data_IF_447857363887
#
_entry.id   IF_447857363887
#
_cell.length_a   1.000
_cell.length_b   1.000
_cell.length_c   1.000
_cell.angle_alpha   90.00
_cell.angle_beta   90.00
_cell.angle_gamma   90.00
#
_symmetry.space_group_name_H-M   'P 1'
#
loop_
_entity.id
_entity.type
_entity.pdbx_description
1 polymer ?
#
# COMPACT_ATOMS: atom_id res chain seq x y z
N UNK A 1 -16.45 3.39 22.39
CA UNK A 1 -14.87 3.58 22.52
C UNK A 1 -14.20 2.56 22.93
N UNK A 2 -14.07 2.31 23.91
CA UNK A 2 -13.03 1.12 24.52
C UNK A 2 -12.79 0.31 24.08
N UNK A 3 -13.70 -1.15 22.99
CA UNK A 3 -13.80 -1.92 22.27
C UNK A 3 -12.70 -2.05 21.19
N UNK A 4 -12.38 -0.46 20.45
CA UNK A 4 -12.01 -0.85 18.98
C UNK A 4 -10.56 -1.04 19.67
N UNK A 5 -9.62 -0.71 20.50
CA UNK A 5 -8.45 -0.75 20.69
C UNK A 5 -7.42 -1.98 20.72
N UNK A 6 -8.23 -2.98 20.73
CA UNK A 6 -8.25 -4.18 21.41
C UNK A 6 -8.63 -5.42 19.73
N UNK A 7 -8.99 -4.62 18.88
CA UNK A 7 -9.57 -5.36 17.23
C UNK A 7 -7.96 -6.33 16.89
N UNK A 8 -7.83 -7.65 16.21
CA UNK A 8 -6.66 -7.53 15.67
C UNK A 8 -6.85 -6.89 14.34
N UNK A 9 -5.48 -6.77 13.75
CA UNK A 9 -5.21 -6.79 12.53
C UNK A 9 -5.84 -8.20 11.48
N UNK A 10 -5.91 -7.91 10.04
CA UNK A 10 -6.23 -8.87 9.49
C UNK A 10 -5.14 -9.02 8.37
N UNK A 11 -4.54 -10.30 7.97
CA UNK A 11 -3.40 -10.38 7.64
C UNK A 11 -4.09 -10.96 6.29
N UNK A 12 -4.25 -11.11 4.96
CA UNK A 12 -4.42 -11.66 4.01
C UNK A 12 -3.26 -12.37 3.81
N UNK A 13 -3.14 -13.47 3.07
CA UNK A 13 -1.38 -14.66 2.76
C UNK A 13 -1.53 -14.51 1.66
N UNK A 14 -1.87 -13.59 0.26
CA UNK A 14 -1.91 -13.52 -0.70
C UNK A 14 -2.22 -14.70 -1.99
N UNK A 15 -1.57 -14.79 -2.50
CA UNK A 15 -1.54 -16.39 -3.71
C UNK A 15 -0.32 -17.33 -2.92
N UNK A 16 -0.68 -18.50 -2.91
CA UNK A 16 -0.73 -19.13 -1.84
C UNK A 16 0.60 -19.94 -2.57
N UNK A 17 1.00 -19.99 -3.85
CA UNK A 17 2.72 -20.43 -4.94
C UNK A 17 3.28 -18.99 -4.53
N UNK A 18 3.03 -17.94 -4.15
CA UNK A 18 3.89 -16.74 -4.21
C UNK A 18 4.62 -16.58 -3.03
N UNK A 19 4.95 -15.62 -2.35
CA UNK A 19 6.16 -15.74 -1.35
C UNK A 19 5.26 -14.97 -0.23
N UNK A 20 4.06 -14.66 -0.43
CA UNK A 20 3.06 -13.91 0.77
C UNK A 20 3.13 -15.02 2.02
N UNK A 21 2.72 -16.55 2.12
CA UNK A 21 2.82 -17.07 3.28
C UNK A 21 4.48 -16.84 3.66
N UNK A 22 5.81 -17.47 3.25
CA UNK A 22 6.74 -17.30 4.04
C UNK A 22 7.27 -15.84 4.30
N UNK A 23 6.88 -14.77 3.98
CA UNK A 23 6.80 -13.36 4.54
C UNK A 23 6.70 -12.86 5.57
N UNK A 24 4.68 -13.67 5.44
CA UNK A 24 4.08 -13.54 6.74
C UNK A 24 4.71 -14.54 7.77
N UNK A 25 5.27 -15.74 7.62
CA UNK A 25 5.57 -16.25 8.73
C UNK A 25 7.29 -15.97 9.23
N UNK A 26 7.51 -15.60 8.39
CA UNK A 26 8.94 -14.33 9.24
C UNK A 26 8.68 -12.96 9.53
N UNK A 27 7.69 -12.22 9.49
CA UNK A 27 7.51 -11.39 9.95
C UNK A 27 6.76 -11.23 11.48
N UNK A 28 5.69 -12.78 11.87
CA UNK A 28 5.24 -13.06 12.63
C UNK A 28 6.27 -13.57 13.94
N UNK A 29 7.10 -14.17 13.32
CA UNK A 29 8.14 -14.77 13.81
C UNK A 29 9.15 -13.62 14.19
N UNK A 30 9.65 -12.89 13.91
CA UNK A 30 10.39 -11.76 14.21
C UNK A 30 9.29 -10.80 15.53
N UNK A 31 8.48 -10.36 15.26
CA UNK A 31 7.59 -10.03 16.22
C UNK A 31 7.24 -11.05 17.62
N UNK A 32 6.81 -12.32 17.74
CA UNK A 32 6.97 -12.89 18.31
C UNK A 32 8.44 -12.79 19.71
N UNK A 33 9.78 -12.94 18.85
CA UNK A 33 11.09 -12.91 19.49
C UNK A 33 11.33 -11.67 19.82
N UNK A 34 10.86 -10.49 19.49
CA UNK A 34 10.90 -9.13 19.76
C UNK A 34 9.91 -8.69 20.87
N UNK A 35 9.28 -9.43 21.15
CA UNK A 35 7.59 -9.71 22.09
C UNK A 35 7.04 -8.81 21.60
N UNK A 36 6.94 -8.36 20.52
CA UNK A 36 5.90 -6.83 20.12
C UNK A 36 4.07 -7.47 19.98
N UNK A 37 3.82 -7.37 20.81
CA UNK A 37 2.32 -7.74 21.16
C UNK A 37 1.24 -7.52 20.30
N UNK A 38 0.79 -7.75 19.27
CA UNK A 38 -0.45 -7.44 18.38
C UNK A 38 -0.75 -8.56 18.31
N UNK A 39 -2.30 -8.51 18.15
CA UNK A 39 -3.24 -9.59 18.03
C UNK A 39 -3.53 -9.35 16.03
N UNK A 40 -3.78 -10.95 15.78
CA UNK A 40 -3.94 -10.94 14.04
C UNK A 40 -5.17 -11.48 14.01
N UNK A 41 -5.78 -11.82 12.73
CA UNK A 41 -6.43 -12.53 12.19
C UNK A 41 -5.62 -12.85 10.98
N UNK A 42 -5.66 -14.05 10.09
CA UNK A 42 -4.62 -14.77 9.33
C UNK A 42 -5.85 -15.29 8.25
N UNK A 43 -6.16 -14.59 7.19
CA UNK A 43 -6.86 -15.26 6.59
C UNK A 43 -6.42 -15.80 4.66
N UNK A 44 -6.47 -16.98 4.51
CA UNK A 44 -5.80 -17.60 3.02
C UNK A 44 -5.97 -19.05 3.27
N UNK A 45 -4.56 -19.91 2.68
CA UNK A 45 -4.29 -21.18 2.69
C UNK A 45 -3.43 -21.31 4.00
N UNK A 46 -4.18 -22.03 4.86
CA UNK A 46 -3.30 -22.74 6.35
C UNK A 46 -2.44 -23.67 5.84
N UNK A 47 -2.95 -24.28 4.72
CA UNK A 47 -1.46 -25.55 4.35
C UNK A 47 -0.21 -24.80 3.62
N UNK A 48 -0.45 -23.60 2.96
CA UNK A 48 0.72 -23.01 2.34
C UNK A 48 1.19 -22.32 3.42
N UNK A 49 0.67 -21.61 4.41
CA UNK A 49 1.16 -21.05 6.08
C UNK A 49 2.21 -21.88 6.65
N UNK A 50 1.68 -23.40 7.00
CA UNK A 50 1.95 -24.45 7.50
C UNK A 50 3.55 -24.87 6.67
N UNK A 51 3.71 -24.86 5.60
CA UNK A 51 4.35 -25.27 4.59
C UNK A 51 5.80 -24.31 4.64
N UNK A 52 5.30 -22.95 4.62
CA UNK A 52 6.67 -22.03 4.40
C UNK A 52 6.86 -22.37 6.43
N UNK A 53 6.08 -22.32 7.34
CA UNK A 53 6.85 -22.58 8.80
C UNK A 53 7.66 -24.04 8.53
N UNK A 54 7.58 -24.89 7.83
CA UNK A 54 8.57 -26.34 8.05
C UNK A 54 9.57 -25.95 7.05
N UNK A 55 9.75 -25.43 5.85
CA UNK A 55 10.80 -24.68 4.79
C UNK A 55 11.82 -23.84 5.95
N UNK A 56 11.24 -22.43 6.97
CA UNK A 56 11.92 -21.71 7.75
C UNK A 56 12.36 -22.45 9.31
N UNK A 57 12.22 -23.72 9.41
CA UNK A 57 12.24 -24.43 10.79
C UNK A 57 11.35 -23.83 11.48
N UNK A 58 10.30 -23.17 11.67
CA UNK A 58 9.62 -22.21 12.65
C UNK A 58 8.66 -23.16 13.25
N UNK A 59 8.72 -23.75 14.51
CA UNK A 59 7.94 -24.33 14.74
C UNK A 59 6.80 -23.97 15.36
N UNK A 60 5.43 -24.49 15.23
CA UNK A 60 4.06 -24.31 15.71
C UNK A 60 3.58 -23.06 16.87
N UNK A 61 4.51 -22.42 17.49
CA UNK A 61 4.43 -21.62 18.43
C UNK A 61 3.66 -20.24 17.45
N UNK A 62 3.98 -20.15 16.65
CA UNK A 62 3.55 -18.94 15.35
C UNK A 62 2.28 -18.99 15.17
N UNK A 63 1.68 -20.49 15.32
CA UNK A 63 0.00 -20.27 15.09
C UNK A 63 -0.92 -20.37 16.30
N UNK A 64 -0.28 -19.60 17.83
CA UNK A 64 -1.31 -19.10 18.77
C UNK A 64 -1.15 -18.04 18.97
N UNK A 65 -0.68 -17.13 18.14
CA UNK A 65 -0.65 -15.56 17.96
C UNK A 65 -1.57 -15.20 17.00
N UNK A 66 -2.61 -16.00 16.48
CA UNK A 66 -3.28 -15.50 15.69
C UNK A 66 -4.53 -16.58 15.30
N UNK A 67 -5.88 -15.93 14.82
CA UNK A 67 -6.72 -16.70 14.67
C UNK A 67 -6.50 -17.10 13.51
N UNK A 68 -7.12 -17.97 12.52
CA UNK A 68 -6.79 -18.27 11.17
C UNK A 68 -8.31 -18.51 10.54
N UNK A 69 -8.55 -18.12 9.47
CA UNK A 69 -9.71 -18.05 8.42
C UNK A 69 -9.10 -18.87 7.21
N UNK A 70 -9.04 -20.64 7.51
CA UNK A 70 -8.94 -21.15 6.33
C UNK A 70 -9.54 -21.17 5.15
N UNK A 71 -9.10 -20.90 3.54
CA UNK A 71 -9.54 -21.25 2.53
C UNK A 71 -8.84 -22.60 1.43
N UNK A 72 -7.89 -23.47 2.50
CA UNK A 72 -7.21 -24.48 1.87
C UNK A 72 -7.85 -24.66 0.93
N UNK A 73 -7.71 -25.16 -0.26
CA UNK A 73 -8.14 -25.82 -1.21
C UNK A 73 -7.20 -26.98 -1.86
N UNK A 74 -7.28 -27.76 -2.81
CA UNK A 74 -6.85 -28.94 -3.58
C UNK A 74 -5.69 -27.89 -4.17
N UNK A 75 -4.47 -27.37 -3.07
CA UNK A 75 -2.92 -26.66 -3.73
C UNK A 75 -1.99 -27.31 -4.18
N UNK A 76 -1.97 -27.40 -5.55
CA UNK A 76 -0.70 -27.51 -6.20
C UNK A 76 0.29 -26.25 -6.18
N UNK A 77 1.60 -26.57 -5.13
CA UNK A 77 2.43 -25.55 -5.61
C UNK A 77 3.07 -25.72 -6.24
N UNK A 78 2.88 -25.08 -7.72
CA UNK A 78 3.84 -25.22 -8.89
C UNK A 78 4.57 -24.30 -9.00
N UNK A 79 4.62 -23.03 -7.71
CA UNK A 79 5.09 -21.49 -7.91
C UNK A 79 5.29 -20.99 -9.47
N UNK A 80 3.61 -20.84 -9.67
CA UNK A 80 3.40 -20.12 -10.85
C UNK A 80 1.57 -19.72 -10.93
N UNK A 81 1.37 -18.97 -11.65
CA UNK A 81 0.17 -18.49 -11.48
C UNK A 81 -1.21 -19.88 -11.55
N UNK A 82 -2.32 -19.93 -10.73
CA UNK A 82 -3.46 -20.83 -10.97
C UNK A 82 -4.41 -20.06 -10.52
N UNK A 83 -6.03 -20.97 -11.24
CA UNK A 83 -7.29 -20.95 -10.82
C UNK A 83 -7.30 -20.74 -9.03
N UNK A 84 -6.43 -21.69 -8.32
CA UNK A 84 -6.85 -22.00 -6.88
C UNK A 84 -5.85 -20.91 -6.36
N UNK A 85 -5.37 -20.59 -6.61
CA UNK A 85 -4.35 -19.39 -6.17
C UNK A 85 -5.29 -17.91 -6.33
N UNK A 86 -5.42 -17.56 -7.68
CA UNK A 86 -7.00 -16.49 -7.57
C UNK A 86 -8.36 -16.95 -7.15
N UNK A 87 -8.44 -17.58 -6.61
CA UNK A 87 -9.41 -18.33 -5.91
C UNK A 87 -9.68 -18.09 -4.35
N UNK A 88 -8.58 -18.57 -4.08
CA UNK A 88 -8.18 -18.54 -2.45
C UNK A 88 -7.58 -16.44 -2.30
N UNK A 89 -6.85 -15.80 -3.36
CA UNK A 89 -6.80 -14.64 -3.11
C UNK A 89 -7.85 -13.98 -3.25
N UNK A 90 -8.68 -14.10 -3.74
CA UNK A 90 -10.58 -13.35 -4.02
C UNK A 90 -11.43 -13.44 -2.49
N UNK A 91 -11.43 -14.55 -2.43
CA UNK A 91 -12.15 -15.16 -0.55
C UNK A 91 -11.69 -14.78 -0.20
N UNK A 92 -10.07 -14.54 0.00
CA UNK A 92 -9.36 -13.68 1.31
C UNK A 92 -9.31 -12.26 1.51
N UNK A 93 -9.84 -11.88 0.24
CA UNK A 93 -9.68 -10.02 0.38
C UNK A 93 -10.96 -9.87 1.20
N UNK A 94 -12.39 -10.77 -0.06
CA UNK A 94 -13.46 -10.67 0.48
C UNK A 94 -14.14 -10.72 1.96
N UNK A 95 -12.95 -11.73 2.48
CA UNK A 95 -13.70 -11.84 3.78
C UNK A 95 -13.08 -10.48 4.70
N UNK A 96 -11.52 -10.20 4.57
CA UNK A 96 -11.09 -9.02 5.03
C UNK A 96 -12.16 -8.03 4.99
N UNK A 97 -12.71 -7.45 3.72
CA UNK A 97 -13.39 -6.33 3.68
C UNK A 97 -14.85 -6.82 4.26
N UNK A 98 -15.23 -7.91 4.31
CA UNK A 98 -16.44 -8.32 5.48
C UNK A 98 -16.07 -8.24 6.44
N UNK A 99 -15.13 -8.72 7.33
CA UNK A 99 -14.55 -8.45 8.68
C UNK A 99 -14.82 -7.01 8.92
N UNK A 100 -14.07 -6.15 7.94
CA UNK A 100 -13.89 -4.65 8.24
C UNK A 100 -14.81 -3.97 8.63
N UNK A 101 -15.67 -4.47 7.95
CA UNK A 101 -16.81 -3.49 7.58
C UNK A 101 -18.16 -4.01 8.84
N UNK A 102 -18.21 -5.18 9.56
CA UNK A 102 -18.46 -5.79 10.41
C UNK A 102 -17.65 -5.03 11.95
N UNK A 103 -16.72 -4.65 11.67
CA UNK A 103 -15.67 -4.24 13.13
C UNK A 103 -15.32 -5.07 13.55
N UNK A 104 -14.99 -6.14 13.27
CA UNK A 104 -14.20 -7.21 13.41
C UNK A 104 -12.35 -7.22 13.40
N UNK A 105 -12.38 -6.23 13.05
CA UNK A 105 -10.67 -6.34 12.50
C UNK A 105 -10.58 -4.34 12.51
N UNK A 106 -9.07 -4.47 12.71
CA UNK A 106 -9.07 -2.71 12.56
C UNK A 106 -8.60 -2.29 11.92
N UNK A 107 -7.70 -3.02 11.16
CA UNK A 107 -7.32 -2.78 9.27
C UNK A 107 -6.67 -4.20 8.84
N UNK A 108 -6.52 -3.78 7.95
CA UNK A 108 -6.33 -4.96 6.46
C UNK A 108 -4.73 -4.50 6.16
N UNK A 109 -3.99 -5.66 6.21
CA UNK A 109 -2.71 -5.54 5.85
C UNK A 109 -2.15 -6.90 4.51
N UNK A 110 -2.02 -7.08 3.39
CA UNK A 110 -2.46 -7.98 2.33
C UNK A 110 -0.75 -8.31 2.17
N UNK A 111 -1.04 -9.70 1.96
CA UNK A 111 0.49 -9.93 1.00
C UNK A 111 0.26 -10.28 -0.52
N UNK A 112 1.05 -10.24 -1.18
CA UNK A 112 0.85 -10.33 -2.67
C UNK A 112 -0.19 -11.28 -3.33
N UNK A 113 -0.68 -10.66 -4.71
CA UNK A 113 -1.42 -11.58 -5.08
C UNK A 113 -1.01 -11.46 -6.35
N UNK A 114 -1.22 -12.76 -7.70
CA UNK A 114 -0.85 -12.53 -8.90
C UNK A 114 -2.67 -11.85 -9.57
N UNK A 115 -2.17 -11.17 -10.43
CA UNK A 115 -3.35 -10.58 -11.48
C UNK A 115 -3.63 -11.53 -12.35
N UNK A 116 -2.97 -12.31 -12.45
CA UNK A 116 -3.49 -13.73 -13.90
C UNK A 116 -3.57 -14.58 -13.00
N UNK A 117 -3.38 -15.00 -11.64
CA UNK A 117 -4.54 -16.02 -10.94
C UNK A 117 -5.89 -15.23 -10.83
N UNK A 118 -6.05 -14.40 -10.74
CA UNK A 118 -7.53 -13.55 -10.27
C UNK A 118 -8.29 -13.59 -11.57
N UNK A 119 -7.72 -13.45 -12.62
CA UNK A 119 -7.88 -13.55 -14.30
C UNK A 119 -8.54 -15.07 -14.54
N UNK A 120 -7.42 -16.12 -13.78
CA UNK A 120 -7.71 -17.34 -14.64
C UNK A 120 -8.76 -18.00 -13.73
N UNK A 121 -8.81 -17.28 -12.52
CA UNK A 121 -10.47 -17.35 -11.58
C UNK A 121 -11.40 -16.94 -11.80
N UNK A 122 -11.46 -16.36 -12.91
CA UNK A 122 -12.92 -15.84 -13.32
C UNK A 122 -12.87 -14.39 -13.15
N UNK A 123 -11.87 -13.73 -12.19
CA UNK A 123 -12.34 -12.65 -11.38
C UNK A 123 -11.50 -11.46 -11.86
N UNK A 124 -12.18 -10.54 -12.68
CA UNK A 124 -11.38 -9.36 -13.95
C UNK A 124 -11.11 -8.19 -12.78
N UNK A 125 -10.13 -8.16 -12.28
CA UNK A 125 -9.78 -6.84 -11.02
C UNK A 125 -7.64 -6.73 -11.19
N UNK A 126 -7.62 -5.82 -11.53
CA UNK A 126 -6.44 -5.24 -11.69
C UNK A 126 -5.33 -5.41 -10.31
N UNK A 127 -5.86 -6.15 -9.22
CA UNK A 127 -4.96 -6.15 -8.06
C UNK A 127 -5.75 -5.95 -6.58
N UNK A 128 -5.14 -5.63 -5.83
CA UNK A 128 -6.21 -5.54 -4.45
C UNK A 128 -7.05 -4.03 -4.67
N UNK A 129 -6.60 -2.99 -4.95
CA UNK A 129 -7.06 -1.70 -4.63
C UNK A 129 -8.32 -1.46 -5.75
N UNK A 130 -8.47 -2.36 -6.92
CA UNK A 130 -9.35 -2.21 -7.73
C UNK A 130 -10.49 -3.51 -7.27
N UNK A 131 -10.12 -4.07 -6.74
CA UNK A 131 -11.05 -5.25 -5.81
C UNK A 131 -11.59 -4.38 -4.76
N UNK A 132 -10.76 -4.16 -3.41
CA UNK A 132 -11.23 -3.70 -2.09
C UNK A 132 -12.30 -2.06 -3.06
N UNK A 133 -11.61 -1.22 -3.51
CA UNK A 133 -12.40 0.06 -4.20
C UNK A 133 -13.71 -0.81 -4.21
N UNK A 134 -13.64 -1.64 -5.18
CA UNK A 134 -14.80 -2.31 -5.62
C UNK A 134 -15.96 -2.87 -4.43
N UNK A 135 -15.42 -3.72 -3.65
CA UNK A 135 -15.90 -4.25 -2.21
C UNK A 135 -16.64 -3.10 -1.34
N UNK A 136 -15.91 -1.89 -1.17
CA UNK A 136 -16.02 -0.62 -0.87
C UNK A 136 -17.23 0.40 -1.40
N UNK A 137 -17.50 0.31 -2.45
CA UNK A 137 -18.32 1.57 -3.64
C UNK A 137 -16.95 2.49 -3.84
N UNK A 138 -15.82 2.01 -3.75
CA UNK A 138 -15.25 3.58 -3.93
C UNK A 138 -14.78 3.40 -5.32
N UNK A 139 -14.58 4.68 -6.13
CA UNK A 139 -14.49 4.67 -8.04
C UNK A 139 -13.00 4.53 -7.65
N UNK A 140 -12.09 5.15 -6.60
CA UNK A 140 -10.63 5.83 -7.19
C UNK A 140 -9.68 5.59 -5.92
N UNK A 141 -9.55 4.61 -5.55
CA UNK A 141 -8.13 4.71 -3.86
C UNK A 141 -7.43 4.87 -4.74
N UNK A 142 -6.87 6.14 -3.95
CA UNK A 142 -5.22 6.22 -4.12
C UNK A 142 -4.26 5.91 -3.59
N UNK A 143 -3.15 5.39 -4.43
CA UNK A 143 -1.91 5.10 -4.04
C UNK A 143 -1.15 5.62 -3.14
N UNK A 144 -0.17 6.02 -2.11
CA UNK A 144 0.88 6.52 -1.52
C UNK A 144 1.81 5.27 -1.30
N UNK A 145 3.36 5.82 -1.25
CA UNK A 145 4.01 4.78 -1.01
C UNK A 145 5.11 5.43 0.29
N UNK A 146 4.76 5.25 1.62
CA UNK A 146 5.41 5.67 2.91
C UNK A 146 6.90 4.98 2.99
N UNK A 147 7.73 6.09 3.28
CA UNK A 147 8.97 5.18 4.11
C UNK A 147 9.24 6.48 5.21
N UNK A 148 10.65 5.71 6.11
CA UNK A 148 10.80 6.77 7.31
C UNK A 148 11.23 7.76 7.04
N UNK A 149 11.72 8.47 5.28
CA UNK A 149 11.60 9.71 5.01
C UNK A 149 10.48 11.12 4.94
N UNK A 150 9.91 10.29 4.53
CA UNK A 150 8.79 11.15 3.22
C UNK A 150 7.72 10.20 2.81
N UNK A 151 6.82 10.94 2.61
CA UNK A 151 5.38 9.95 1.73
C UNK A 151 5.49 9.86 0.48
N UNK A 152 4.98 9.90 -0.79
CA UNK A 152 5.11 9.92 -2.01
C UNK A 152 3.48 9.46 -2.30
N UNK A 153 2.25 10.96 -3.00
CA UNK A 153 0.99 10.50 -3.03
C UNK A 153 1.29 10.42 -4.46
N UNK A 154 -0.29 9.67 -5.39
CA UNK A 154 0.03 10.07 -7.22
C UNK A 154 -1.19 10.49 -7.12
N UNK A 155 -0.98 11.77 -7.86
CA UNK A 155 -2.33 12.41 -8.35
C UNK A 155 -3.16 11.20 -9.69
N UNK A 156 -2.44 10.25 -10.33
CA UNK A 156 -2.53 9.01 -11.48
C UNK A 156 -1.99 8.35 -11.27
N UNK A 157 -2.07 6.89 -11.54
CA UNK A 157 -0.93 6.13 -10.97
C UNK A 157 -1.54 4.83 -12.27
N UNK A 158 -1.30 4.15 -12.45
CA UNK A 158 -1.91 2.79 -13.71
C UNK A 158 -2.66 3.46 -14.81
N UNK A 159 -1.84 3.91 -15.62
CA UNK A 159 -2.35 4.44 -16.86
C UNK A 159 -1.54 5.15 -17.38
N UNK A 160 -1.67 4.82 -18.93
CA UNK A 160 -0.64 5.42 -19.95
C UNK A 160 -0.40 6.53 -19.44
N UNK A 161 0.40 6.94 -19.85
CA UNK A 161 1.43 8.26 -19.62
C UNK A 161 0.60 9.68 -20.27
N UNK A 162 -0.11 9.63 -21.42
CA UNK A 162 -0.55 10.17 -22.18
C UNK A 162 -2.13 10.16 -21.55
N UNK A 163 -2.66 9.42 -20.99
CA UNK A 163 -4.10 9.21 -20.34
C UNK A 163 -3.47 10.01 -19.01
N UNK A 164 -2.69 9.70 -18.70
CA UNK A 164 -2.22 10.76 -16.69
C UNK A 164 -2.11 11.62 -16.78
N UNK A 165 -1.71 12.56 -18.02
CA UNK A 165 -1.42 14.10 -18.64
C UNK A 165 -3.02 14.41 -18.59
N UNK A 166 -3.75 14.12 -19.56
CA UNK A 166 -5.30 14.59 -19.16
C UNK A 166 -6.29 14.02 -18.07
N UNK A 167 -5.20 13.67 -17.14
CA UNK A 167 -6.21 13.41 -15.79
C UNK A 167 -5.28 14.58 -14.54
N UNK A 168 -4.40 14.92 -15.18
CA UNK A 168 -3.89 15.96 -14.15
C UNK A 168 -4.74 17.50 -14.43
N UNK A 169 -5.60 17.71 -13.54
CA UNK A 169 -6.67 18.79 -13.48
C UNK A 169 -6.37 19.81 -11.89
N UNK A 170 -6.55 20.68 -12.05
CA UNK A 170 -6.59 21.41 -10.53
C UNK A 170 -7.25 20.82 -9.80
N UNK A 171 -8.91 20.62 -10.23
CA UNK A 171 -9.39 19.16 -9.26
C UNK A 171 -9.20 18.40 -9.36
N UNK A 172 -8.47 17.67 -9.82
CA UNK A 172 -8.07 16.00 -9.13
C UNK A 172 -6.74 16.60 -8.51
N UNK A 173 -5.62 17.42 -8.55
CA UNK A 173 -4.72 17.98 -7.63
C UNK A 173 -5.14 18.18 -6.16
N UNK A 174 -5.87 19.04 -6.24
CA UNK A 174 -6.49 19.53 -5.14
C UNK A 174 -7.67 18.71 -4.00
N UNK A 175 -8.25 17.48 -4.76
CA UNK A 175 -8.69 16.11 -4.04
C UNK A 175 -7.74 15.44 -3.59
N UNK A 176 -6.48 15.00 -4.51
CA UNK A 176 -5.44 14.47 -3.94
C UNK A 176 -4.29 14.86 -2.82
N UNK A 177 -3.80 16.47 -3.09
CA UNK A 177 -3.39 16.90 -2.07
C UNK A 177 -4.45 16.80 -0.54
N UNK A 178 -5.69 17.45 -0.42
CA UNK A 178 -6.33 17.12 0.73
C UNK A 178 -6.47 15.87 1.58
N UNK A 179 -6.66 14.62 0.59
CA UNK A 179 -6.36 13.04 0.71
C UNK A 179 -5.06 13.02 1.50
N UNK A 180 -4.00 13.12 0.98
CA UNK A 180 -2.71 13.20 1.52
C UNK A 180 -2.59 14.48 2.80
N UNK A 181 -2.87 15.51 3.02
CA UNK A 181 -3.14 16.00 4.10
C UNK A 181 -3.73 15.67 4.94
N UNK A 182 -5.19 15.24 5.10
CA UNK A 182 -5.47 14.61 6.05
C UNK A 182 -4.94 13.47 6.84
N UNK A 183 -4.65 12.48 5.82
CA UNK A 183 -3.36 11.41 6.09
C UNK A 183 -2.41 11.78 7.11
N UNK A 184 -1.70 12.64 6.06
CA UNK A 184 -0.56 12.94 7.16
C UNK A 184 -0.70 13.42 8.36
N UNK A 185 -1.53 15.06 8.44
CA UNK A 185 -1.71 15.19 9.66
C UNK A 185 -2.20 13.92 10.94
N UNK A 186 -2.98 13.16 10.16
CA UNK A 186 -3.17 12.12 11.26
C UNK A 186 -2.42 11.23 11.90
N UNK A 187 -1.59 10.56 11.05
CA UNK A 187 0.21 10.40 11.25
C UNK A 187 1.03 10.87 11.57
N UNK A 188 1.45 12.02 11.84
CA UNK A 188 2.23 12.93 12.41
C UNK A 188 1.62 13.76 13.24
N UNK A 189 0.65 14.06 13.58
CA UNK A 189 -0.09 15.00 14.57
C UNK A 189 0.41 16.56 14.59
N UNK A 190 1.10 16.32 13.58
CA UNK A 190 1.76 17.96 13.08
C UNK A 190 0.94 18.40 11.67
N UNK A 191 0.97 20.11 11.60
CA UNK A 191 0.98 20.33 10.12
C UNK A 191 1.82 19.42 8.54
N UNK A 192 2.14 19.36 8.39
CA UNK A 192 2.64 18.33 7.01
C UNK A 192 3.08 19.33 5.90
N UNK A 193 4.44 19.24 5.98
CA UNK A 193 5.11 20.15 4.90
C UNK A 193 5.07 19.15 2.92
N UNK A 194 4.21 19.85 2.45
CA UNK A 194 3.83 19.44 1.31
C UNK A 194 4.12 20.24 0.20
N UNK A 195 4.87 18.94 -0.46
CA UNK A 195 5.70 19.21 -2.01
C UNK A 195 4.80 18.98 -3.10
N UNK A 196 4.35 19.86 -4.14
CA UNK A 196 4.11 19.10 -5.74
C UNK A 196 4.99 19.07 -7.12
N UNK A 197 5.27 17.85 -7.13
CA UNK A 197 5.98 17.97 -8.51
C UNK A 197 5.70 18.53 -9.52
N UNK A 198 6.55 19.32 -10.00
CA UNK A 198 6.08 19.65 -11.83
C UNK A 198 6.05 18.69 -12.32
N UNK A 199 5.25 18.79 -13.52
CA UNK A 199 4.93 17.76 -14.67
C UNK A 199 6.00 17.88 -15.86
N UNK A 200 6.33 18.93 -16.29
CA UNK A 200 7.24 19.37 -17.12
C UNK A 200 8.90 19.10 -16.73
N UNK A 201 9.63 19.47 -17.80
CA UNK A 201 11.15 19.79 -16.85
C UNK A 201 11.26 20.99 -16.39
N UNK A 202 11.81 21.09 -15.42
CA UNK A 202 12.02 22.51 -14.86
C UNK A 202 10.96 23.15 -13.98
N UNK A 203 9.40 22.53 -14.34
CA UNK A 203 8.38 22.55 -14.05
C UNK A 203 7.92 23.92 -14.92
N UNK A 204 7.78 23.01 -16.32
CA UNK A 204 7.41 24.09 -17.18
C UNK A 204 7.97 25.45 -17.36
N UNK A 205 8.98 25.77 -16.83
CA UNK A 205 10.41 26.70 -17.16
C UNK A 205 9.13 28.47 -17.60
N UNK A 206 8.12 28.31 -16.72
CA UNK A 206 7.48 29.68 -16.98
C UNK A 206 6.34 29.65 -18.30
N UNK A 207 6.21 28.26 -18.88
CA UNK A 207 5.25 27.33 -19.94
C UNK A 207 6.53 27.47 -21.41
N UNK A 208 8.01 27.33 -21.24
CA UNK A 208 8.61 26.86 -22.11
C UNK A 208 8.43 25.46 -22.44
N UNK A 209 8.21 24.39 -21.30
CA UNK A 209 8.28 23.12 -22.15
C UNK A 209 6.82 22.55 -21.75
N UNK A 210 5.82 23.38 -21.84
CA UNK A 210 4.46 22.86 -21.17
C UNK A 210 3.64 24.07 -20.47
N UNK A 211 2.21 24.04 -20.72
CA UNK A 211 1.47 24.91 -19.89
C UNK A 211 0.52 24.34 -18.81
N UNK A 212 0.81 23.38 -18.57
CA UNK A 212 0.26 22.25 -17.07
C UNK A 212 0.35 22.77 -15.78
N UNK A 213 1.44 23.59 -15.58
CA UNK A 213 2.05 23.91 -14.33
C UNK A 213 1.13 25.19 -13.70
N UNK A 214 0.75 25.95 -14.91
CA UNK A 214 0.44 27.51 -15.47
C UNK A 214 -1.15 27.19 -15.34
N UNK A 215 -1.39 26.25 -16.08
CA UNK A 215 -3.40 26.06 -16.53
C UNK A 215 -3.76 25.43 -15.04
N UNK A 216 -2.88 24.24 -14.66
CA UNK A 216 -3.65 23.17 -13.43
C UNK A 216 -2.99 23.63 -11.81
N UNK A 217 -1.46 23.31 -12.24
CA UNK A 217 -1.11 23.22 -10.91
C UNK A 217 -0.70 24.04 -9.79
N UNK A 218 -0.47 25.04 -10.46
CA UNK A 218 -0.26 26.60 -9.76
C UNK A 218 -1.58 26.96 -9.18
N UNK A 219 -2.25 27.03 -10.20
CA UNK A 219 -3.98 27.31 -9.41
C UNK A 219 -4.50 26.63 -8.70
N UNK A 220 -4.23 24.94 -8.61
CA UNK A 220 -4.65 24.16 -7.36
C UNK A 220 -3.85 24.62 -6.18
N UNK A 221 -2.53 25.01 -6.07
CA UNK A 221 -1.55 25.19 -4.99
C UNK A 221 -1.67 26.69 -4.47
N UNK A 222 -2.22 27.49 -5.40
CA UNK A 222 -2.96 28.80 -4.87
C UNK A 222 -3.98 28.67 -3.44
N UNK A 223 -4.88 27.77 -4.41
CA UNK A 223 -5.97 27.58 -3.96
C UNK A 223 -6.13 27.10 -1.98
N UNK A 224 -5.27 25.98 -2.16
CA UNK A 224 -4.52 25.63 -0.79
C UNK A 224 -4.17 26.24 -0.77
N UNK A 225 -3.22 27.20 -0.62
CA UNK A 225 -2.12 27.90 -0.06
C UNK A 225 -3.16 28.69 0.90
N UNK A 226 -4.25 29.59 0.19
CA UNK A 226 -5.70 30.26 1.04
C UNK A 226 -6.41 29.32 2.15
N UNK A 227 -6.24 27.88 1.51
CA UNK A 227 -6.75 27.76 2.76
C UNK A 227 -5.78 27.03 4.04
N UNK A 228 -4.81 27.82 3.95
CA UNK A 228 -3.79 27.44 5.35
C UNK A 228 -2.68 26.47 5.70
N UNK A 229 -2.98 25.42 4.09
CA UNK A 229 -1.85 24.69 3.94
C UNK A 229 -0.49 24.44 3.79
N UNK A 230 0.25 24.30 4.54
CA UNK A 230 2.00 24.03 4.19
C UNK A 230 2.15 23.66 3.45
N UNK A 231 1.90 23.97 2.04
CA UNK A 231 2.24 23.75 0.29
C UNK A 231 3.61 24.13 -0.21
N UNK A 232 4.41 23.71 -0.62
CA UNK A 232 5.05 24.28 -2.15
C UNK A 232 5.07 23.80 -3.58
N UNK A 233 5.27 24.69 -4.26
CA UNK A 233 5.56 23.83 -5.78
C UNK A 233 4.89 24.90 -6.47
N UNK A 234 4.91 24.61 -7.88
CA UNK A 234 5.39 23.48 -8.54
C UNK A 234 6.68 23.59 -8.54
N UNK A 235 7.98 21.98 -7.81
CA UNK A 235 8.81 21.62 -7.38
C UNK A 235 9.49 21.28 -8.61
N UNK A 236 10.47 21.31 -9.50
CA UNK A 236 11.36 20.37 -10.30
C UNK A 236 11.35 19.04 -9.87
N UNK A 237 10.90 17.83 -10.47
CA UNK A 237 11.06 16.47 -10.56
C UNK A 237 12.24 16.34 -10.30
N UNK A 238 13.73 16.56 -10.66
CA UNK A 238 15.04 16.33 -10.19
C UNK A 238 15.44 16.38 -8.79
N UNK A 239 15.09 17.67 -8.74
CA UNK A 239 15.26 18.29 -7.42
C UNK A 239 14.35 17.75 -5.80
N UNK A 240 12.96 17.80 -6.28
CA UNK A 240 12.26 17.66 -5.19
C UNK A 240 12.34 16.61 -3.99
N UNK A 241 12.83 14.97 -4.74
CA UNK A 241 13.07 13.64 -3.92
C UNK A 241 14.55 13.57 -3.18
N UNK A 242 15.26 14.24 -3.79
CA UNK A 242 16.73 14.86 -3.08
C UNK A 242 16.71 15.94 -1.87
N UNK A 243 15.71 16.60 -1.80
CA UNK A 243 15.09 17.49 -0.58
C UNK A 243 14.50 16.59 0.51
N UNK A 244 13.36 15.98 0.01
CA UNK A 244 12.46 14.73 0.70
C UNK A 244 13.66 14.07 1.62
N UNK A 245 14.50 13.46 0.86
CA UNK A 245 15.66 12.82 1.57
C UNK A 245 16.39 13.62 2.81
N UNK A 246 16.17 14.74 2.58
CA UNK A 246 16.77 15.72 3.38
C UNK A 246 15.94 16.30 4.40
N UNK A 247 15.00 15.39 4.42
CA UNK A 247 13.62 16.18 5.50
C UNK A 247 13.02 17.26 5.39
N UNK A 248 13.28 17.52 4.27
CA UNK A 248 12.43 19.50 3.53
C UNK A 248 10.88 19.14 4.06
N UNK A 249 10.19 18.14 3.20
CA UNK A 249 8.99 17.56 3.10
C UNK A 249 9.08 16.00 3.34
N UNK A 250 7.65 16.06 4.18
CA UNK A 250 6.71 14.80 4.84
C UNK A 250 5.80 13.93 3.64
N UNK A 251 5.86 15.06 2.80
CA UNK A 251 4.49 14.39 1.57
C UNK A 251 5.00 14.84 0.28
N UNK A 252 5.28 14.27 -0.61
CA UNK A 252 5.93 14.78 -2.26
C UNK A 252 4.13 13.94 -2.95
N UNK A 253 3.95 14.91 -3.53
CA UNK A 253 2.56 14.82 -4.38
C UNK A 253 2.98 14.83 -6.11
N UNK A 254 3.44 12.98 -6.68
CA UNK A 254 3.79 12.76 -7.93
C UNK A 254 3.10 13.10 -8.99
N UNK A 255 2.88 13.37 -10.07
CA UNK A 255 1.66 13.56 -11.06
C UNK A 255 1.33 12.04 -11.56
N UNK A 256 2.12 11.75 -11.90
CA UNK A 256 2.39 10.11 -12.00
C UNK A 256 2.75 8.71 -12.12
N UNK A 257 2.64 7.73 -12.15
CA UNK A 257 3.23 6.42 -11.41
C UNK A 257 4.63 6.72 -11.09
N UNK A 258 5.71 7.11 -12.24
CA UNK A 258 7.09 6.40 -12.07
C UNK A 258 7.81 7.64 -11.77
N UNK A 259 6.88 9.07 -11.91
CA UNK A 259 7.69 9.91 -11.35
C UNK A 259 7.94 10.10 -9.64
N UNK A 260 6.64 9.22 -9.15
CA UNK A 260 7.14 9.06 -7.95
C UNK A 260 7.16 7.44 -7.01
N UNK A 261 7.40 6.73 -8.09
CA UNK A 261 7.60 5.36 -7.59
C UNK A 261 9.17 5.25 -8.24
N UNK A 262 9.89 5.64 -9.13
CA UNK A 262 11.36 5.46 -9.25
C UNK A 262 12.10 6.00 -8.54
N UNK A 263 11.47 7.17 -7.73
CA UNK A 263 12.92 8.02 -6.91
C UNK A 263 12.51 6.98 -5.02
N UNK A 264 11.31 6.62 -4.66
CA UNK A 264 11.03 5.78 -3.69
C UNK A 264 11.84 4.38 -3.93
N UNK A 265 11.16 3.59 -5.15
CA UNK A 265 12.20 2.25 -5.12
C UNK A 265 13.72 2.18 -5.13
N UNK A 266 14.27 3.30 -6.21
CA UNK A 266 15.56 3.15 -5.86
C UNK A 266 16.46 3.67 -4.58
N UNK A 267 15.44 4.28 -3.44
CA UNK A 267 15.93 5.15 -2.54
C UNK A 267 15.89 4.43 -0.97
N UNK A 268 14.43 3.38 -1.36
CA UNK A 268 13.70 3.27 -0.05
C UNK A 268 13.08 1.42 -0.65
N UNK A 269 13.68 0.80 -1.51
CA UNK A 269 13.38 -0.31 -2.27
C UNK A 269 12.59 -1.60 -1.48
N UNK A 270 13.13 -2.04 -0.02
CA UNK A 270 12.60 -2.43 1.10
C UNK A 270 12.23 -2.06 2.45
N UNK A 271 12.03 -0.58 2.35
CA UNK A 271 11.52 0.00 3.15
C UNK A 271 10.53 1.13 3.22
N UNK A 272 10.05 0.96 1.81
CA UNK A 272 8.36 1.42 1.70
C UNK A 272 7.72 0.56 1.73
N UNK A 273 6.28 1.13 2.27
CA UNK A 273 4.90 0.77 2.67
C UNK A 273 4.06 0.91 1.44
N UNK A 274 3.21 -0.01 0.39
CA UNK A 274 2.17 0.91 0.04
C UNK A 274 0.60 1.04 0.93
N UNK A 275 0.50 2.31 0.70
CA UNK A 275 -0.92 2.27 2.14
C UNK A 275 -2.07 2.98 0.68
N UNK A 276 -3.44 2.41 0.73
CA UNK A 276 -4.52 2.82 -0.13
C UNK A 276 -4.85 4.20 1.00
N UNK A 277 -5.35 5.36 0.73
CA UNK A 277 -5.86 6.20 0.63
C UNK A 277 -6.98 6.63 -0.08
N UNK A 278 -7.59 7.31 0.54
CA UNK A 278 -8.71 8.13 0.32
C UNK A 278 -10.05 7.25 0.60
N UNK A 279 -9.84 6.17 1.59
CA UNK A 279 -10.93 4.86 1.54
C UNK A 279 -10.99 5.11 2.95
N UNK A 280 -12.33 4.58 3.30
CA UNK A 280 -12.97 4.14 4.75
C UNK A 280 -11.92 3.39 5.79
N UNK A 281 -11.20 2.81 5.03
CA UNK A 281 -10.67 1.42 5.95
C UNK A 281 -8.90 1.76 5.77
N UNK A 282 -8.36 1.33 6.72
CA UNK A 282 -7.02 1.46 6.49
C UNK A 282 -6.44 -0.33 5.89
N UNK A 283 -5.80 -0.01 4.68
CA UNK A 283 -5.21 -0.86 3.97
C UNK A 283 -3.42 -0.37 4.14
N UNK A 284 -2.40 -1.32 4.27
CA UNK A 284 -1.55 -1.34 4.00
C UNK A 284 -0.95 -2.79 3.28
N UNK A 285 0.14 -2.93 2.40
CA UNK A 285 0.71 -3.70 1.81
C UNK A 285 1.86 -3.58 1.75
N UNK A 286 2.74 -5.25 1.25
CA UNK A 286 4.10 -4.80 0.88
C UNK A 286 4.22 -4.06 -0.71
N UNK A 287 5.33 -3.98 -0.94
CA UNK A 287 5.64 -3.01 -2.34
C UNK A 287 6.05 -3.93 -3.53
N UNK A 288 5.87 -5.27 -3.59
CA UNK A 288 6.33 -6.34 -4.33
C UNK A 288 5.55 -6.96 -5.03
N UNK A 289 5.92 -7.88 -5.99
CA UNK A 289 4.64 -8.96 -6.27
C UNK A 289 4.77 -10.53 -5.52
N UNK A 290 4.32 -11.47 -6.31
CA UNK A 290 4.03 -12.67 -5.75
C UNK A 290 5.61 -13.52 -6.00
N UNK A 291 6.47 -12.90 -6.36
CA UNK A 291 7.89 -13.57 -7.02
C UNK A 291 7.68 -15.48 -6.83
N UNK A 292 7.25 -15.73 -7.76
CA UNK A 292 6.46 -17.40 -7.68
C UNK A 292 8.52 -17.90 -7.61
N UNK A 293 8.68 -17.52 -8.68
CA UNK A 293 10.17 -18.35 -8.78
C UNK A 293 11.31 -18.07 -7.31
N UNK A 294 10.87 -17.43 -6.32
CA UNK A 294 11.86 -17.62 -5.28
C UNK A 294 10.47 -18.05 -3.82
N UNK A 295 9.52 -18.06 -4.29
CA UNK A 295 8.56 -19.24 -3.41
C UNK A 295 9.34 -20.59 -2.85
N UNK A 296 8.76 -20.04 -1.46
CA UNK A 296 9.37 -21.26 -0.78
C UNK A 296 10.58 -22.04 -0.95
N UNK A 297 11.97 -20.98 -0.63
CA UNK A 297 13.27 -21.09 -0.92
C UNK A 297 13.86 -20.58 0.00
N UNK A 298 13.25 -19.47 1.24
CA UNK A 298 13.94 -19.10 2.51
C UNK A 298 15.08 -17.96 1.66
N UNK A 299 14.59 -17.14 0.39
CA UNK A 299 14.69 -16.10 -0.10
C UNK A 299 14.53 -14.66 -0.11
N UNK A 300 12.85 -14.75 0.33
CA UNK A 300 11.97 -13.53 0.23
C UNK A 300 12.24 -12.93 1.34
N UNK A 301 12.51 -11.73 1.69
CA UNK A 301 12.47 -10.61 3.10
C UNK A 301 11.40 -10.39 3.17
N UNK A 302 11.04 -10.47 4.04
CA UNK A 302 9.52 -10.07 5.43
C UNK A 302 10.27 -8.40 5.83
N UNK A 303 10.88 -7.75 5.30
CA UNK A 303 10.83 -6.36 5.76
C UNK A 303 10.12 -5.82 5.10
N UNK A 304 9.47 -5.69 4.30
CA UNK A 304 8.66 -4.83 3.57
C UNK A 304 6.98 -5.28 4.25
N UNK A 305 6.93 -6.38 4.50
CA UNK A 305 5.35 -6.72 5.03
C UNK A 305 5.69 -6.48 6.98
N UNK A 306 6.45 -6.29 7.64
CA UNK A 306 6.84 -5.73 9.02
C UNK A 306 6.52 -4.85 9.06
N UNK A 307 6.74 -3.66 8.25
CA UNK A 307 6.76 -2.38 7.79
C UNK A 307 5.06 -1.94 7.60
N UNK A 308 4.61 -2.88 6.94
CA UNK A 308 3.19 -2.79 6.64
C UNK A 308 2.41 -3.20 7.75
N UNK A 309 2.58 -4.08 8.48
CA UNK A 309 2.33 -4.34 9.78
C UNK A 309 2.17 -3.39 10.73
N UNK A 310 3.54 -2.65 10.56
CA UNK A 310 3.44 -1.27 11.68
C UNK A 310 2.87 -0.37 11.64
N UNK A 311 2.51 0.07 10.06
CA UNK A 311 2.08 1.11 9.88
C UNK A 311 0.42 0.86 10.00
N UNK A 312 0.09 -0.25 9.47
CA UNK A 312 -1.02 -0.22 9.88
C UNK A 312 -2.40 -0.49 11.36
N UNK A 313 -0.34 -1.10 12.06
CA UNK A 313 -0.73 -0.58 13.77
C UNK A 313 -1.36 0.85 14.31
N UNK A 314 0.43 1.61 13.80
CA UNK A 314 0.33 2.58 14.19
C UNK A 314 -1.33 3.17 13.60
N UNK A 315 -1.37 3.50 12.57
CA UNK A 315 -3.09 3.81 11.51
C UNK A 315 -3.61 3.59 12.73
N UNK A 316 -4.22 2.56 13.17
CA UNK A 316 -5.36 2.21 13.79
C UNK A 316 -5.60 2.12 15.15
N UNK A 317 -4.36 2.71 15.90
CA UNK A 317 -4.38 3.36 17.16
C UNK A 317 -4.57 4.82 17.33
N UNK A 318 -4.59 5.72 16.13
CA UNK A 318 -4.65 6.79 16.47
C UNK A 318 -6.17 7.29 16.54
N UNK A 319 -6.31 8.07 17.55
CA UNK A 319 -7.89 8.60 17.87
C UNK A 319 -8.39 9.31 17.27
#
# INVERSE_FOLDING_TARGET
MKHIKNLPLCITLGDPSGIGPEITVKALNFLQKKKININFILIGSKKAFLKACDILNIKSKITNIAEFIDFSENIQFKNKPSIVGGSISYKSICKAADLYKKNFIKAIVTAPISKESLHLAGYKFDGHTGLLGSLFNIEEPYLMLSNKKFSTLHVTCHKSLKDAIKLITKKKIIEVINIGHKHMLKINKTEPRIAVCGLNPHAGENGIFGSEEIDEIIPAIKILLKKGLNIIGPVSSDIIFREAVQNKYDLVIANYHDQGHIPVKLLYFDQSVNVTVGVPFIRTSVDHGTAFNIAYKNKASAVNMLKAIFYAHKMSNIK
#
